data_IF_165867324042
#
_entry.id   IF_165867324042
#
_cell.length_a   1.000
_cell.length_b   1.000
_cell.length_c   1.000
_cell.angle_alpha   90.00
_cell.angle_beta   90.00
_cell.angle_gamma   90.00
#
_symmetry.space_group_name_H-M   'P 1'
#
loop_
_entity.id
_entity.type
_entity.pdbx_description
1 polymer ?
#
# COMPACT_ATOMS: atom_id res chain seq x y z
N UNK A 1 6.73 1.15 17.33
CA UNK A 1 7.93 0.32 17.79
C UNK A 1 7.99 -0.42 18.73
N UNK A 2 8.72 -1.59 18.34
CA UNK A 2 8.84 -2.84 18.82
C UNK A 2 10.53 -3.03 19.15
N UNK A 3 10.90 -3.39 20.37
CA UNK A 3 12.40 -3.18 20.58
C UNK A 3 12.56 -4.49 20.49
N UNK A 4 13.41 -5.24 18.90
CA UNK A 4 13.83 -6.46 19.13
C UNK A 4 14.50 -6.84 20.20
N UNK A 5 14.61 -7.84 21.58
CA UNK A 5 15.28 -8.36 22.22
C UNK A 5 16.03 -9.43 21.39
N UNK A 6 17.24 -9.72 22.55
CA UNK A 6 18.01 -11.34 21.94
C UNK A 6 17.35 -12.33 22.56
N UNK A 7 16.43 -11.53 23.33
CA UNK A 7 15.80 -13.58 23.69
C UNK A 7 14.54 -13.61 22.54
N UNK A 8 14.21 -12.72 22.02
CA UNK A 8 13.36 -12.67 20.97
C UNK A 8 13.69 -13.29 19.62
N UNK A 9 14.98 -13.03 19.51
CA UNK A 9 16.03 -14.15 18.38
C UNK A 9 15.87 -15.12 18.42
N UNK A 10 16.31 -15.48 19.78
CA UNK A 10 16.67 -16.53 20.34
C UNK A 10 15.77 -17.76 20.35
N UNK A 11 14.60 -17.18 20.69
CA UNK A 11 12.79 -17.74 20.72
C UNK A 11 12.59 -18.00 18.87
N UNK A 12 13.50 -17.13 18.45
CA UNK A 12 12.79 -17.33 16.39
C UNK A 12 11.23 -16.66 16.32
N UNK A 13 11.24 -15.26 17.34
CA UNK A 13 10.17 -14.34 16.96
C UNK A 13 10.63 -13.36 16.18
N UNK A 14 11.79 -13.15 16.20
CA UNK A 14 12.21 -12.24 15.26
C UNK A 14 12.86 -12.59 14.18
N UNK A 15 12.60 -12.06 12.82
CA UNK A 15 13.44 -13.01 11.82
C UNK A 15 14.56 -12.00 11.32
N UNK A 16 14.74 -11.24 11.67
CA UNK A 16 15.97 -10.27 10.98
C UNK A 16 16.90 -10.40 12.28
N UNK A 17 18.07 -10.39 11.59
CA UNK A 17 19.31 -9.82 12.09
C UNK A 17 19.89 -9.08 12.25
N UNK A 18 18.83 -7.85 12.95
CA UNK A 18 19.29 -6.36 13.04
C UNK A 18 19.92 -6.70 14.50
N UNK A 19 20.80 -5.53 14.97
CA UNK A 19 20.90 -5.72 16.13
C UNK A 19 20.55 -5.68 16.97
N UNK A 20 20.45 -6.27 18.03
CA UNK A 20 19.51 -6.51 19.27
C UNK A 20 19.50 -4.69 19.77
N UNK A 21 18.02 -4.28 19.94
CA UNK A 21 17.98 -3.25 20.46
C UNK A 21 17.92 -2.12 19.08
N UNK A 22 18.09 -2.60 17.79
CA UNK A 22 17.98 -1.68 17.06
C UNK A 22 16.18 -1.87 16.31
N UNK A 23 15.35 -0.89 16.17
CA UNK A 23 13.93 -0.73 15.60
C UNK A 23 13.88 -1.43 14.49
N UNK A 24 13.57 -2.48 14.50
CA UNK A 24 12.47 -3.47 13.38
C UNK A 24 11.21 -3.20 12.96
N UNK A 25 11.37 -3.22 11.79
CA UNK A 25 9.51 -2.96 11.02
C UNK A 25 9.78 -4.13 10.15
N UNK A 26 8.88 -5.42 10.46
CA UNK A 26 9.14 -6.28 10.01
C UNK A 26 7.44 -6.23 9.60
N UNK A 27 6.51 -5.96 8.33
CA UNK A 27 5.54 -6.18 8.02
C UNK A 27 4.26 -7.12 8.40
N UNK A 28 3.46 -7.15 8.39
CA UNK A 28 2.34 -7.99 8.61
C UNK A 28 2.41 -8.70 7.54
N UNK A 29 2.78 -10.41 7.28
CA UNK A 29 3.11 -11.27 6.07
C UNK A 29 1.32 -10.92 5.71
N UNK A 30 1.51 -10.24 4.17
CA UNK A 30 0.07 -10.25 3.84
C UNK A 30 -0.55 -11.69 2.90
N UNK A 31 -2.21 -11.56 3.01
CA UNK A 31 -2.23 -13.24 2.39
C UNK A 31 -2.23 -14.85 3.32
N UNK A 32 -1.83 -14.53 4.35
CA UNK A 32 -1.68 -15.66 5.48
C UNK A 32 -3.04 -15.58 6.39
N UNK A 33 -3.36 -16.72 6.86
CA UNK A 33 -4.02 -17.25 8.01
C UNK A 33 -2.94 -17.31 9.06
N UNK A 34 -3.70 -17.35 10.61
CA UNK A 34 -2.47 -17.24 11.50
C UNK A 34 -1.68 -18.22 11.92
N UNK A 35 -1.69 -19.66 11.23
CA UNK A 35 -1.53 -20.63 10.99
C UNK A 35 0.10 -20.67 10.36
N UNK A 36 -0.40 -19.78 9.18
CA UNK A 36 0.91 -19.98 7.95
C UNK A 36 1.98 -19.01 8.34
N UNK A 37 1.17 -17.82 9.21
CA UNK A 37 2.23 -16.91 9.75
C UNK A 37 2.81 -16.76 10.68
N UNK A 38 2.82 -18.01 11.41
CA UNK A 38 3.12 -18.46 12.19
C UNK A 38 4.79 -19.32 11.71
N UNK A 39 4.29 -20.27 11.17
CA UNK A 39 5.56 -20.96 10.37
C UNK A 39 6.16 -20.74 9.51
N UNK A 40 5.46 -19.52 8.47
CA UNK A 40 6.54 -18.96 7.37
C UNK A 40 7.41 -18.03 7.88
N UNK A 41 6.60 -17.01 8.32
CA UNK A 41 7.29 -15.66 9.06
C UNK A 41 8.24 -15.66 10.12
N UNK A 42 8.10 -16.61 10.84
CA UNK A 42 9.03 -17.02 12.33
C UNK A 42 9.92 -18.44 11.86
N UNK A 43 9.69 -19.23 11.26
CA UNK A 43 10.00 -20.79 10.47
C UNK A 43 9.81 -21.45 11.83
N UNK A 44 9.31 -21.32 13.35
CA UNK A 44 9.12 -21.80 14.03
C UNK A 44 7.41 -22.30 14.43
N UNK A 45 7.00 -23.75 14.66
CA UNK A 45 5.74 -24.23 14.55
C UNK A 45 5.65 -24.11 16.39
N UNK A 46 6.51 -23.47 17.41
CA UNK A 46 6.33 -23.31 18.46
C UNK A 46 5.95 -22.02 18.71
N UNK A 47 6.11 -20.84 17.89
CA UNK A 47 5.84 -19.57 18.08
C UNK A 47 4.72 -19.40 18.11
N UNK A 48 3.40 -19.38 19.39
CA UNK A 48 2.50 -18.79 18.79
C UNK A 48 2.16 -17.06 18.02
N UNK A 49 0.61 -17.39 17.17
CA UNK A 49 0.11 -16.03 16.64
C UNK A 49 0.23 -15.20 17.59
N UNK A 50 -0.21 -15.33 19.04
CA UNK A 50 0.19 -13.91 19.61
C UNK A 50 1.51 -13.70 19.91
N UNK A 51 2.88 -14.52 20.27
CA UNK A 51 4.35 -14.12 20.19
C UNK A 51 4.19 -13.32 19.13
N UNK A 52 4.11 -13.96 17.59
CA UNK A 52 4.07 -13.16 16.20
C UNK A 52 3.76 -11.78 16.36
N UNK A 53 2.83 -11.41 16.55
CA UNK A 53 2.04 -10.13 16.79
C UNK A 53 2.41 -8.90 17.89
N UNK A 54 3.11 -9.39 18.44
CA UNK A 54 4.21 -8.59 19.19
C UNK A 54 5.13 -8.09 18.69
N UNK A 55 5.45 -8.87 18.01
CA UNK A 55 6.79 -8.14 16.75
C UNK A 55 6.11 -7.07 15.65
N UNK A 56 5.27 -7.11 15.24
CA UNK A 56 4.41 -6.48 14.14
C UNK A 56 3.89 -4.97 14.37
N UNK A 57 4.79 -4.32 13.69
CA UNK A 57 4.10 -2.83 13.57
C UNK A 57 2.80 -3.13 13.74
N UNK A 58 2.16 -2.28 14.45
CA UNK A 58 0.93 -1.76 15.24
C UNK A 58 0.29 -0.16 14.89
N UNK A 59 -1.00 -0.12 14.52
CA UNK A 59 -1.74 1.17 14.63
C UNK A 59 -1.45 1.80 15.80
N UNK A 60 -0.41 2.93 16.20
CA UNK A 60 -0.53 3.60 17.35
C UNK A 60 -2.25 4.20 17.69
N UNK A 61 -2.65 4.35 19.15
CA UNK A 61 -3.44 4.83 19.44
C UNK A 61 -3.53 6.01 18.94
N UNK A 62 -3.54 7.09 18.78
CA UNK A 62 -4.12 8.33 18.00
C UNK A 62 -4.87 7.79 16.90
N UNK A 63 -4.34 6.93 15.99
CA UNK A 63 -5.25 6.38 14.92
C UNK A 63 -6.13 5.51 15.03
N UNK A 64 -6.95 5.43 16.52
CA UNK A 64 -8.06 4.34 16.82
C UNK A 64 -8.62 5.10 17.70
N UNK A 65 -8.33 6.55 17.60
CA UNK A 65 -9.67 7.35 18.34
C UNK A 65 -11.32 7.69 18.15
N UNK A 66 -11.91 7.49 18.16
CA UNK A 66 -13.51 7.73 17.71
C UNK A 66 -13.89 9.23 17.37
N UNK A 67 -12.71 10.06 17.74
CA UNK A 67 -13.00 11.45 17.63
C UNK A 67 -12.37 11.77 16.13
N UNK A 68 -11.17 10.90 15.34
CA UNK A 68 -10.68 11.27 14.65
C UNK A 68 -11.50 11.46 13.33
N UNK A 69 -10.96 12.78 12.65
CA UNK A 69 -11.81 13.09 11.14
C UNK A 69 -11.74 12.22 9.94
N UNK A 70 -12.48 11.93 9.61
CA UNK A 70 -12.88 11.42 8.56
C UNK A 70 -12.48 12.37 7.03
N UNK A 71 -11.42 11.55 6.27
CA UNK A 71 -10.48 12.00 5.31
C UNK A 71 -11.38 11.79 3.82
N UNK A 72 -11.51 13.29 3.51
CA UNK A 72 -12.31 12.76 2.03
C UNK A 72 -11.23 12.91 1.01
N UNK A 73 -10.32 14.28 1.05
CA UNK A 73 -9.46 14.27 0.10
C UNK A 73 -8.58 15.24 0.76
N UNK A 74 -7.27 15.16 0.27
CA UNK A 74 -6.37 16.52 1.33
C UNK A 74 -5.55 17.16 0.19
N UNK A 75 -5.29 18.15 0.06
CA UNK A 75 -4.14 19.06 -0.19
C UNK A 75 -2.98 18.33 -0.89
N UNK A 76 -2.67 17.63 -0.14
CA UNK A 76 -1.52 16.76 -0.71
C UNK A 76 -1.72 15.99 -2.00
N UNK A 77 -3.02 15.24 -1.55
CA UNK A 77 -3.08 14.70 -2.92
C UNK A 77 -3.67 15.35 -3.85
N UNK A 78 -4.43 16.58 -3.79
CA UNK A 78 -4.55 17.73 -5.08
C UNK A 78 -2.97 17.96 -5.47
N UNK A 79 -2.17 18.30 -4.73
CA UNK A 79 -0.46 18.36 -5.68
C UNK A 79 -0.13 16.96 -5.95
N UNK A 80 -0.17 15.37 -6.02
CA UNK A 80 -0.28 14.63 -6.87
C UNK A 80 -0.43 14.10 -7.57
N UNK A 81 -1.79 15.02 -7.98
CA UNK A 81 -2.79 14.47 -9.22
C UNK A 81 -2.28 15.55 -9.79
N UNK A 82 -1.94 16.98 -9.78
CA UNK A 82 -1.49 17.90 -10.15
C UNK A 82 -0.45 17.32 -10.62
N UNK A 83 1.01 17.05 -10.20
CA UNK A 83 1.88 16.85 -10.59
C UNK A 83 2.33 15.77 -11.59
N UNK A 84 1.04 14.64 -11.34
CA UNK A 84 0.87 13.62 -12.20
C UNK A 84 0.51 14.35 -13.89
N UNK A 85 -0.40 14.88 -13.24
CA UNK A 85 -1.35 15.34 -14.93
C UNK A 85 0.05 16.73 -15.75
N UNK A 86 0.94 17.49 -15.01
CA UNK A 86 1.96 17.57 -15.67
C UNK A 86 2.96 17.28 -16.09
N UNK A 87 3.21 16.21 -15.35
CA UNK A 87 4.23 15.14 -16.65
C UNK A 87 3.63 14.32 -17.64
N UNK A 88 2.02 14.43 -17.33
CA UNK A 88 1.45 13.94 -19.17
C UNK A 88 1.30 14.94 -19.71
N UNK A 89 2.02 15.95 -19.64
CA UNK A 89 1.93 16.99 -20.54
C UNK A 89 0.58 17.73 -20.32
N UNK A 90 -0.24 17.56 -19.38
CA UNK A 90 -1.94 18.57 -19.69
C UNK A 90 -1.47 19.49 -19.17
N UNK A 91 -2.69 20.81 -19.14
CA UNK A 91 -2.34 22.00 -18.74
C UNK A 91 -3.12 22.51 -17.37
N UNK A 92 -2.22 22.38 -16.29
CA UNK A 92 -2.75 22.47 -14.92
C UNK A 92 -2.08 23.78 -14.13
N UNK A 93 -1.91 24.50 -14.77
CA UNK A 93 -0.76 25.60 -14.79
C UNK A 93 -0.03 25.90 -14.62
N UNK A 94 1.45 26.43 -14.07
CA UNK A 94 2.80 26.88 -14.45
C UNK A 94 3.96 26.53 -13.38
N UNK A 95 3.06 25.46 -12.23
CA UNK A 95 4.08 25.30 -11.15
C UNK A 95 4.51 23.61 -11.81
N UNK A 96 6.28 23.72 -11.93
CA UNK A 96 7.11 22.38 -12.67
C UNK A 96 6.37 21.24 -11.72
N UNK A 97 6.00 19.86 -12.00
CA UNK A 97 6.08 18.76 -11.57
C UNK A 97 6.39 18.36 -10.34
N UNK A 98 7.94 18.76 -10.54
CA UNK A 98 8.78 18.60 -9.47
C UNK A 98 8.08 19.79 -7.87
N UNK A 99 7.89 20.40 -8.33
CA UNK A 99 7.64 21.85 -7.58
C UNK A 99 6.67 21.32 -6.82
N UNK A 100 5.36 20.89 -7.30
CA UNK A 100 4.42 20.28 -6.88
C UNK A 100 4.09 18.77 -6.37
N UNK A 101 5.09 17.95 -6.86
CA UNK A 101 5.84 16.75 -5.91
C UNK A 101 6.20 16.87 -4.91
N UNK A 102 7.03 17.85 -4.76
CA UNK A 102 7.87 18.41 -2.93
C UNK A 102 6.56 19.06 -2.47
N UNK A 103 5.87 19.76 -2.84
CA UNK A 103 4.61 20.39 -2.48
C UNK A 103 3.65 19.80 -1.40
N UNK A 104 3.53 18.21 -2.39
CA UNK A 104 2.73 17.16 -2.34
C UNK A 104 3.17 16.24 -0.89
N UNK A 105 4.44 16.23 -0.82
CA UNK A 105 5.38 15.46 -0.04
C UNK A 105 5.05 16.49 1.36
N UNK A 106 5.27 17.20 1.44
CA UNK A 106 5.77 18.15 2.48
C UNK A 106 4.27 18.23 3.15
N UNK A 107 3.35 18.17 2.06
CA UNK A 107 1.88 18.65 2.87
C UNK A 107 1.36 17.29 3.62
N UNK A 108 1.96 16.34 3.03
CA UNK A 108 1.60 14.92 3.22
C UNK A 108 2.04 14.31 4.59
N UNK A 109 3.81 15.18 4.82
CA UNK A 109 4.38 14.60 6.38
C UNK A 109 3.75 15.94 7.09
N UNK A 110 2.84 16.36 7.13
CA UNK A 110 2.08 17.46 7.85
C UNK A 110 0.72 17.19 8.62
N UNK A 111 0.33 15.99 7.45
CA UNK A 111 -0.97 15.71 7.73
C UNK A 111 -1.17 14.66 8.87
N UNK A 112 0.13 13.80 9.08
CA UNK A 112 -0.10 13.20 10.33
C UNK A 112 0.22 13.90 11.75
N UNK A 113 0.96 14.65 11.77
CA UNK A 113 1.46 15.43 13.09
C UNK A 113 -0.10 16.22 13.59
N UNK A 114 -0.78 17.16 12.07
CA UNK A 114 -1.91 17.97 12.15
C UNK A 114 -3.29 17.33 12.60
N UNK A 115 -3.70 15.69 11.97
CA UNK A 115 -4.69 15.22 12.48
C UNK A 115 -4.55 14.21 13.52
N UNK A 116 -3.56 13.54 13.31
CA UNK A 116 -3.27 12.81 14.52
C UNK A 116 -2.48 12.76 15.71
N UNK A 117 -1.63 13.82 15.62
CA UNK A 117 -0.78 14.34 16.88
C UNK A 117 0.26 13.55 16.43
N UNK A 118 0.89 12.82 15.82
CA UNK A 118 1.98 12.75 15.27
C UNK A 118 2.74 13.35 15.50
N UNK A 119 4.85 13.31 15.47
CA UNK A 119 5.38 13.58 15.76
C UNK A 119 5.96 14.50 14.17
N UNK A 120 5.92 15.89 14.69
CA UNK A 120 6.43 16.59 12.82
C UNK A 120 7.68 16.38 12.33
N UNK A 121 7.62 16.49 11.29
CA UNK A 121 8.65 16.01 10.13
C UNK A 121 9.49 17.48 10.23
N UNK A 122 10.90 17.45 10.60
CA UNK A 122 11.48 18.61 10.33
C UNK A 122 11.80 18.89 9.07
N UNK A 123 12.25 20.28 8.75
CA UNK A 123 13.13 20.53 7.72
C UNK A 123 14.10 19.97 6.83
N UNK A 124 15.38 19.43 7.97
CA UNK A 124 15.80 18.38 7.73
C UNK A 124 15.67 17.47 7.24
N UNK A 125 15.05 16.59 7.79
CA UNK A 125 14.25 15.31 7.67
C UNK A 125 13.60 14.88 6.49
N UNK A 126 13.05 16.49 5.95
CA UNK A 126 12.02 16.59 4.45
C UNK A 126 13.40 16.71 3.47
N UNK A 127 14.04 17.40 3.85
CA UNK A 127 15.51 17.61 2.82
C UNK A 127 16.11 16.41 2.28
N UNK A 128 16.05 15.55 3.51
CA UNK A 128 17.16 14.34 3.26
C UNK A 128 16.59 13.37 2.92
N UNK A 129 14.97 13.39 3.34
CA UNK A 129 13.88 12.37 2.17
C UNK A 129 14.01 12.33 1.16
N UNK A 130 13.97 13.95 0.62
CA UNK A 130 13.73 14.17 -1.05
C UNK A 130 15.50 13.81 -1.72
N UNK A 131 15.82 13.93 -0.98
CA UNK A 131 17.64 13.61 -1.76
C UNK A 131 17.92 12.29 -1.96
N UNK A 132 17.19 11.11 -1.32
CA UNK A 132 17.10 9.52 -1.43
C UNK A 132 15.88 9.17 -1.36
N UNK A 133 15.08 8.49 -0.44
CA UNK A 133 14.13 7.57 -0.81
C UNK A 133 12.72 8.87 -1.54
N UNK A 134 12.64 9.32 -1.27
CA UNK A 134 11.67 10.84 -2.05
C UNK A 134 11.96 11.53 -3.30
N UNK A 135 13.28 10.88 -3.71
CA UNK A 135 13.67 11.58 -5.19
C UNK A 135 12.84 11.67 -6.33
N UNK A 136 12.32 12.65 -6.87
CA UNK A 136 11.43 12.65 -7.91
C UNK A 136 12.03 11.61 -9.39
N UNK A 137 12.99 11.99 -9.41
CA UNK A 137 13.39 11.07 -10.48
C UNK A 137 13.62 11.63 -11.99
N UNK A 138 13.82 11.36 -13.35
CA UNK A 138 14.33 12.00 -14.27
C UNK A 138 13.72 11.47 -15.18
N UNK A 139 13.49 10.34 -15.44
CA UNK A 139 12.15 10.21 -16.58
C UNK A 139 11.04 9.63 -16.64
N UNK A 140 9.75 10.15 -17.05
CA UNK A 140 8.42 10.55 -16.47
C UNK A 140 8.14 8.77 -16.08
N UNK A 141 8.70 7.48 -16.48
CA UNK A 141 8.56 6.63 -15.41
C UNK A 141 8.95 6.85 -14.08
N UNK A 142 9.75 7.62 -14.22
CA UNK A 142 10.38 7.46 -12.39
C UNK A 142 9.63 8.54 -11.98
N UNK A 143 9.50 9.20 -12.46
CA UNK A 143 8.28 10.86 -11.61
C UNK A 143 7.22 10.31 -11.64
N UNK A 144 6.89 9.29 -12.43
CA UNK A 144 5.15 8.99 -12.47
C UNK A 144 5.44 8.03 -10.77
N UNK A 145 6.66 7.24 -11.34
CA UNK A 145 6.30 6.11 -9.52
C UNK A 145 6.66 7.12 -8.24
N UNK A 146 7.13 7.75 -8.41
CA UNK A 146 8.00 8.39 -7.19
C UNK A 146 6.21 9.13 -7.11
N UNK A 147 5.33 10.17 -7.74
CA UNK A 147 4.38 10.34 -7.44
C UNK A 147 3.10 9.49 -6.51
N UNK A 148 3.24 8.47 -7.75
CA UNK A 148 1.90 7.35 -6.99
C UNK A 148 2.53 6.55 -5.99
N UNK A 149 3.62 6.52 -5.96
CA UNK A 149 4.50 6.24 -4.18
C UNK A 149 3.70 6.94 -3.25
N UNK A 150 4.31 8.18 -3.41
CA UNK A 150 3.73 9.17 -2.27
C UNK A 150 2.31 9.13 -2.24
N UNK A 151 1.23 9.34 -3.60
CA UNK A 151 -0.11 9.29 -2.93
C UNK A 151 -0.82 7.29 -2.60
N UNK A 152 0.08 6.53 -2.45
CA UNK A 152 -0.12 5.31 -2.20
C UNK A 152 -0.03 5.56 -0.58
N UNK A 153 1.40 5.86 -0.12
CA UNK A 153 1.23 6.04 1.18
C UNK A 153 0.46 7.40 2.05
N UNK A 154 0.37 7.98 1.15
CA UNK A 154 -0.74 9.24 1.94
C UNK A 154 -2.26 8.22 1.84
N UNK A 155 -2.56 7.39 0.99
CA UNK A 155 -3.62 7.27 1.41
C UNK A 155 -3.65 5.73 1.95
N UNK A 156 -2.43 5.31 3.37
CA UNK A 156 -2.23 4.65 4.20
C UNK A 156 -3.48 4.16 5.04
N UNK A 157 -4.53 5.08 5.32
CA UNK A 157 -5.95 5.28 6.47
C UNK A 157 -7.23 4.84 5.12
N UNK A 158 -6.66 4.66 3.86
CA UNK A 158 -8.11 4.68 2.56
C UNK A 158 -7.83 3.35 2.14
N UNK A 159 -7.68 2.35 2.28
CA UNK A 159 -7.53 1.08 1.22
C UNK A 159 -7.63 0.93 0.00
N UNK A 160 -9.43 1.95 -0.27
CA UNK A 160 -10.01 2.04 -1.50
C UNK A 160 -8.83 2.90 -2.41
N UNK A 161 -8.55 4.11 -1.97
CA UNK A 161 -7.94 5.08 -2.70
C UNK A 161 -6.60 3.79 -2.91
N UNK A 162 -5.95 3.39 -2.20
CA UNK A 162 -4.26 2.67 -2.06
C UNK A 162 -4.99 1.76 -3.24
N UNK A 163 -5.77 1.04 -3.08
CA UNK A 163 -5.69 -0.15 -4.64
C UNK A 163 -6.19 0.90 -5.73
N UNK A 164 -7.03 1.43 -5.53
CA UNK A 164 -7.51 2.21 -6.84
C UNK A 164 -5.86 2.97 -7.64
N UNK A 165 -5.51 3.74 -7.06
CA UNK A 165 -4.08 4.80 -6.94
C UNK A 165 -3.13 3.42 -7.51
N UNK A 166 -3.00 1.95 -7.81
CA UNK A 166 -2.14 1.04 -7.81
C UNK A 166 -3.09 0.64 -9.04
N UNK A 167 -3.99 0.08 -9.30
CA UNK A 167 -5.04 -0.55 -10.66
C UNK A 167 -4.70 0.66 -12.03
N UNK A 168 -4.86 2.22 -10.61
CA UNK A 168 -4.81 3.34 -12.40
C UNK A 168 -3.27 3.47 -12.54
N UNK A 169 -2.51 3.37 -12.19
CA UNK A 169 -0.93 3.81 -12.56
C UNK A 169 -0.05 2.52 -12.11
N UNK A 170 -0.23 1.53 -11.94
CA UNK A 170 0.47 0.54 -11.69
C UNK A 170 1.66 1.02 -11.29
N UNK A 171 1.31 1.59 -9.97
CA UNK A 171 2.25 2.13 -8.59
C UNK A 171 1.77 2.22 -7.59
N UNK A 172 2.49 2.12 -6.11
CA UNK A 172 3.82 1.66 -6.71
C UNK A 172 4.48 0.03 -6.83
N UNK A 173 5.48 -0.48 -7.89
CA UNK A 173 5.18 -1.58 -8.11
C UNK A 173 5.35 -2.58 -6.62
N UNK A 174 4.24 -2.82 -6.40
CA UNK A 174 4.11 -4.16 -5.60
C UNK A 174 4.35 -5.21 -5.77
N UNK A 175 5.19 -6.21 -4.81
CA UNK A 175 5.28 -7.73 -4.90
C UNK A 175 3.97 -8.39 -5.43
N UNK A 176 3.83 -9.02 -6.33
CA UNK A 176 2.80 -9.99 -6.18
C UNK A 176 2.86 -11.13 -4.78
N UNK A 177 2.24 -11.79 -4.20
CA UNK A 177 2.11 -12.88 -3.26
C UNK A 177 2.91 -14.22 -3.87
N UNK A 178 2.80 -14.35 -5.10
CA UNK A 178 3.67 -15.50 -6.07
C UNK A 178 5.22 -15.09 -6.09
N UNK A 179 5.75 -14.37 -5.98
CA UNK A 179 6.87 -13.31 -5.71
C UNK A 179 7.31 -13.82 -4.19
N UNK A 180 6.84 -13.75 -3.37
CA UNK A 180 6.79 -14.10 -1.99
C UNK A 180 6.95 -15.51 -1.66
N UNK A 181 6.98 -16.39 -2.76
CA UNK A 181 6.67 -17.50 -2.98
C UNK A 181 5.37 -18.11 -1.91
N UNK A 182 4.27 -17.71 -1.71
CA UNK A 182 3.10 -17.59 -1.34
C UNK A 182 1.87 -18.25 -1.95
N UNK A 183 1.82 -17.67 -3.41
CA UNK A 183 0.65 -18.07 -4.05
C UNK A 183 -0.52 -19.21 -3.49
N UNK A 184 0.31 -20.29 -3.33
CA UNK A 184 -0.49 -21.23 -2.87
C UNK A 184 -1.43 -21.60 -1.58
N UNK A 185 -1.48 -20.57 -1.08
CA UNK A 185 -1.97 -20.55 0.26
C UNK A 185 -3.47 -19.60 -0.27
N UNK A 186 -3.00 -18.81 -1.41
CA UNK A 186 -4.60 -17.30 -1.53
C UNK A 186 -5.31 -18.25 -2.41
N UNK A 187 -6.87 -17.72 -1.72
CA UNK A 187 -8.04 -17.61 -2.40
C UNK A 187 -8.39 -16.55 -3.77
N UNK A 188 -8.30 -17.04 -5.01
CA UNK A 188 -8.22 -16.14 -6.03
C UNK A 188 -7.48 -15.74 -6.56
N UNK A 189 -6.32 -16.30 -6.22
CA UNK A 189 -4.63 -16.77 -7.48
C UNK A 189 -3.45 -15.88 -6.46
N UNK A 190 -2.60 -15.81 -7.57
CA UNK A 190 -1.21 -15.55 -6.82
C UNK A 190 -0.62 -14.04 -7.64
N UNK A 191 -1.48 -13.25 -8.39
CA UNK A 191 -1.29 -11.80 -8.61
C UNK A 191 -2.35 -11.12 -7.58
N UNK A 192 -1.65 -9.46 -8.00
CA UNK A 192 -2.51 -8.35 -7.27
C UNK A 192 -4.05 -8.48 -8.02
N UNK A 193 -5.03 -8.21 -7.15
CA UNK A 193 -6.28 -8.04 -7.68
C UNK A 193 -6.03 -6.95 -8.66
N UNK A 194 -7.01 -7.06 -9.80
CA UNK A 194 -7.00 -5.92 -10.21
C UNK A 194 -8.50 -5.30 -10.54
N UNK A 195 -9.42 -6.60 -10.31
CA UNK A 195 -11.14 -6.18 -9.89
C UNK A 195 -11.57 -7.05 -8.58
N UNK A 196 -12.70 -6.84 -8.44
CA UNK A 196 -13.40 -7.41 -7.94
C UNK A 196 -14.16 -8.52 -8.46
N UNK A 197 -14.30 -9.86 -7.97
CA UNK A 197 -15.70 -10.78 -8.92
C UNK A 197 -16.82 -9.81 -8.42
N UNK A 198 -18.07 -10.49 -9.49
CA UNK A 198 -19.45 -10.37 -8.99
C UNK A 198 -19.97 -10.88 -8.04
N UNK A 199 -20.50 -10.72 -7.10
CA UNK A 199 -21.39 -11.12 -6.49
C UNK A 199 -21.77 -12.47 -6.73
N UNK A 200 -21.71 -13.69 -5.92
CA UNK A 200 -22.67 -14.98 -6.10
C UNK A 200 -23.92 -15.12 -6.23
N UNK A 201 -24.83 -13.93 -5.54
CA UNK A 201 -26.30 -13.90 -5.50
C UNK A 201 -26.28 -13.77 -7.60
N UNK A 202 -25.13 -12.98 -8.19
CA UNK A 202 -25.54 -12.55 -9.74
C UNK A 202 -25.56 -13.83 -10.38
N UNK A 203 -24.94 -15.32 -10.14
CA UNK A 203 -24.91 -16.42 -10.77
C UNK A 203 -26.37 -16.62 -10.30
N UNK A 204 -27.15 -16.69 -9.49
CA UNK A 204 -28.61 -17.04 -9.10
C UNK A 204 -29.77 -16.55 -9.02
N UNK A 205 -29.66 -15.18 -9.30
CA UNK A 205 -30.88 -14.28 -9.59
C UNK A 205 -30.80 -13.03 -10.34
N UNK A 206 -29.50 -12.74 -11.38
CA UNK A 206 -29.39 -12.31 -12.53
C UNK A 206 -28.60 -13.35 -13.41
N UNK A 207 -28.71 -14.64 -13.49
CA UNK A 207 -28.54 -15.33 -14.80
C UNK A 207 -27.93 -14.91 -15.69
N UNK A 208 -29.16 -14.85 -16.54
CA UNK A 208 -29.06 -14.29 -17.70
C UNK A 208 -27.78 -13.25 -17.92
N UNK A 209 -27.48 -11.98 -17.46
CA UNK A 209 -27.21 -10.95 -17.08
C UNK A 209 -25.74 -11.50 -16.80
N UNK A 210 -25.34 -11.77 -16.14
CA UNK A 210 -24.44 -12.70 -15.28
C UNK A 210 -23.53 -13.35 -16.16
N UNK A 211 -24.37 -13.95 -17.28
CA UNK A 211 -23.55 -14.82 -18.26
C UNK A 211 -23.19 -13.70 -19.55
N UNK A 212 -24.43 -13.26 -19.99
CA UNK A 212 -23.60 -12.14 -21.00
C UNK A 212 -22.46 -11.14 -20.29
N UNK A 213 -22.72 -10.42 -19.07
CA UNK A 213 -21.46 -9.84 -18.73
C UNK A 213 -20.36 -10.75 -18.43
N UNK A 214 -19.61 -12.09 -18.36
CA UNK A 214 -18.93 -12.93 -18.15
C UNK A 214 -18.48 -13.22 -19.30
N UNK A 215 -19.41 -13.23 -20.44
CA UNK A 215 -18.75 -13.45 -21.94
C UNK A 215 -17.92 -12.10 -22.50
N UNK A 216 -18.88 -11.10 -22.07
CA UNK A 216 -17.70 -9.71 -22.54
C UNK A 216 -16.59 -9.60 -22.33
N UNK A 217 -16.47 -10.75 -20.81
CA UNK A 217 -15.06 -10.33 -20.47
C UNK A 217 -14.21 -11.56 -20.79
N UNK A 218 -14.71 -12.26 -21.50
CA UNK A 218 -13.40 -13.34 -21.90
C UNK A 218 -13.71 -14.91 -21.34
N UNK A 219 -15.14 -14.69 -20.95
CA UNK A 219 -15.64 -16.37 -20.15
C UNK A 219 -15.30 -16.56 -19.39
N UNK A 220 -14.47 -15.83 -18.16
CA UNK A 220 -14.06 -16.13 -16.85
C UNK A 220 -14.52 -14.57 -15.76
N UNK A 221 -15.28 -15.23 -14.85
CA UNK A 221 -15.33 -14.22 -13.84
C UNK A 221 -14.40 -14.45 -12.92
N UNK A 222 -12.81 -13.69 -12.75
CA UNK A 222 -11.52 -13.82 -12.03
C UNK A 222 -11.02 -11.92 -11.94
N UNK A 223 -10.65 -12.06 -10.56
CA UNK A 223 -9.77 -11.09 -10.39
C UNK A 223 -8.60 -10.63 -11.56
N UNK A 224 -8.28 -10.80 -12.35
CA UNK A 224 -7.35 -10.32 -13.09
C UNK A 224 -8.06 -10.11 -14.41
N UNK A 225 -9.80 -10.54 -14.75
CA UNK A 225 -9.93 -9.94 -15.59
C UNK A 225 -9.65 -8.59 -15.50
N UNK A 226 -9.07 -7.54 -16.75
CA UNK A 226 -9.28 -5.93 -16.74
C UNK A 226 -10.25 -5.55 -17.13
N UNK A 227 -10.74 -4.62 -16.48
CA UNK A 227 -12.11 -3.67 -16.96
C UNK A 227 -11.82 -2.73 -18.14
N UNK A 228 -13.10 -2.46 -18.40
CA UNK A 228 -13.13 -1.82 -19.86
C UNK A 228 -11.81 -0.73 -20.53
N UNK A 229 -11.91 -0.37 -19.38
CA UNK A 229 -11.45 1.29 -19.19
C UNK A 229 -9.64 1.33 -19.45
N UNK A 230 -9.43 -0.40 -18.95
CA UNK A 230 -8.16 -0.48 -18.09
C UNK A 230 -7.35 -1.47 -19.52
N UNK A 231 -6.82 -0.51 -20.38
CA UNK A 231 -5.67 -1.19 -21.72
C UNK A 231 -4.72 -0.67 -21.36
N UNK A 232 -4.36 -1.90 -21.07
CA UNK A 232 -2.75 -2.44 -21.56
C UNK A 232 -1.57 -1.39 -21.36
N UNK A 233 -0.94 -0.56 -20.75
CA UNK A 233 -0.39 0.26 -21.12
C UNK A 233 1.16 -0.32 -21.17
#
# INVERSE_FOLDING_TARGET
RVDITQEMIEKGIAISPRDPGAYSWEPWPTGYDSDICKYLAFNNPSVTVTMAREVEPKLANNFLKSDNPGVVMTSAEVKFLMAEATVKGWNVGSVSAEALYKQGVRAAMAFLPDNYGCTATTDAEFDAFIQDKGAFGHTDNQKLEAINTQAWILHFTNPAECWTNVRRSGYPKLKSPAEYGFGQYLIGGTEIPVRLCYPVLESSYNKENYHEAIERMGGTDNWHCLLWWDTEN
#
